data_IF_627150262725
#
_entry.id   IF_627150262725
#
_cell.length_a   1.000
_cell.length_b   1.000
_cell.length_c   1.000
_cell.angle_alpha   90.00
_cell.angle_beta   90.00
_cell.angle_gamma   90.00
#
_symmetry.space_group_name_H-M   'P 1'
#
loop_
_entity.id
_entity.type
_entity.pdbx_description
1 polymer ?
#
# COMPACT_ATOMS: atom_id res chain seq x y z
N UNK A 1 7.01 18.47 -11.79
CA UNK A 1 7.20 20.15 -12.34
C UNK A 1 8.51 20.14 -13.36
N UNK A 2 9.55 19.92 -12.55
CA UNK A 2 10.78 20.13 -12.91
C UNK A 2 11.22 19.15 -14.86
N UNK A 3 10.89 17.63 -14.45
CA UNK A 3 10.60 17.04 -16.12
C UNK A 3 9.45 17.70 -17.10
N UNK A 4 8.42 18.40 -16.74
CA UNK A 4 7.84 18.67 -17.24
C UNK A 4 7.91 20.18 -17.96
N UNK A 5 8.69 21.12 -17.14
CA UNK A 5 9.43 22.42 -17.51
C UNK A 5 10.87 21.73 -18.59
N UNK A 6 11.50 20.81 -18.48
CA UNK A 6 12.12 20.12 -19.48
C UNK A 6 11.74 19.64 -20.53
N UNK A 7 10.36 19.75 -21.19
CA UNK A 7 9.29 19.17 -22.02
C UNK A 7 8.77 17.62 -21.87
N UNK A 8 9.33 17.07 -20.76
CA UNK A 8 9.03 15.55 -20.34
C UNK A 8 6.93 15.70 -20.71
N UNK A 9 6.08 14.94 -21.08
CA UNK A 9 4.96 14.62 -20.89
C UNK A 9 5.08 13.87 -19.69
N UNK A 10 3.87 14.12 -18.71
CA UNK A 10 3.76 13.87 -16.77
C UNK A 10 2.42 13.50 -16.64
N UNK A 11 2.83 11.87 -16.89
CA UNK A 11 1.25 11.60 -15.97
C UNK A 11 1.65 11.05 -14.14
N UNK A 12 0.87 11.63 -13.86
CA UNK A 12 0.93 11.68 -11.98
C UNK A 12 -0.16 10.92 -11.53
N UNK A 13 0.54 10.14 -10.80
CA UNK A 13 -0.23 9.33 -10.25
C UNK A 13 -0.29 9.37 -8.40
N UNK A 14 -1.32 8.82 -7.89
CA UNK A 14 -1.61 8.78 -6.54
C UNK A 14 -1.84 7.42 -5.87
N UNK A 15 -0.85 6.37 -4.95
CA UNK A 15 -1.18 5.45 -4.68
C UNK A 15 -1.57 5.84 -2.86
N UNK A 16 -3.09 5.37 -2.63
CA UNK A 16 -3.25 5.36 -1.72
C UNK A 16 -3.72 3.99 -0.75
N UNK A 17 -3.37 4.59 0.51
CA UNK A 17 -3.51 2.72 1.37
C UNK A 17 -4.87 2.97 1.91
N UNK A 18 -5.74 2.61 1.43
CA UNK A 18 -7.57 2.46 1.89
C UNK A 18 -7.67 1.15 2.12
N UNK A 19 -6.22 0.47 2.53
CA UNK A 19 -7.08 -0.76 3.16
C UNK A 19 -5.87 -0.91 3.65
N UNK A 20 -5.69 -2.23 5.36
CA UNK A 20 -4.96 -2.68 6.05
C UNK A 20 -5.50 -2.01 7.90
N UNK A 21 -4.05 -2.32 8.15
CA UNK A 21 -4.22 -2.16 10.05
C UNK A 21 -4.60 -1.20 10.44
N UNK A 22 -4.13 0.04 9.89
CA UNK A 22 -4.61 1.42 10.25
C UNK A 22 -6.06 1.76 9.74
N UNK A 23 -6.71 1.23 8.76
CA UNK A 23 -8.24 0.90 8.86
C UNK A 23 -8.84 0.72 9.58
N UNK A 24 -8.24 -0.25 9.95
CA UNK A 24 -9.10 -1.59 11.15
C UNK A 24 -9.29 -0.87 12.19
N UNK A 25 -7.58 -0.08 12.75
CA UNK A 25 -7.69 0.43 13.97
C UNK A 25 -8.89 1.84 13.75
N UNK A 26 -8.61 3.17 12.61
CA UNK A 26 -10.05 3.65 13.06
C UNK A 26 -11.10 3.31 13.02
N UNK A 27 -11.44 1.97 12.31
CA UNK A 27 -12.78 1.62 12.21
C UNK A 27 -13.19 1.23 13.33
N UNK A 28 -11.98 0.53 14.50
CA UNK A 28 -12.19 -0.33 16.02
C UNK A 28 -12.33 1.43 17.08
N UNK A 29 -11.84 2.17 16.58
CA UNK A 29 -11.56 3.69 17.28
C UNK A 29 -12.79 4.25 17.61
N UNK A 30 -13.96 4.16 15.84
CA UNK A 30 -15.65 4.53 15.59
C UNK A 30 -16.42 4.04 16.63
N UNK A 31 -15.89 2.99 16.72
CA UNK A 31 -17.04 1.78 17.39
C UNK A 31 -16.94 2.25 19.15
N UNK A 32 -15.69 2.59 19.29
CA UNK A 32 -15.58 2.86 20.91
C UNK A 32 -16.15 4.11 21.22
N UNK A 33 -15.33 4.91 20.25
CA UNK A 33 -16.43 5.92 20.54
C UNK A 33 -17.30 7.28 19.00
N UNK A 34 -18.48 6.52 19.40
CA UNK A 34 -19.71 6.92 18.91
C UNK A 34 -19.64 7.92 18.03
N UNK A 35 -19.31 9.16 19.33
CA UNK A 35 -19.42 10.68 18.93
C UNK A 35 -18.17 10.77 17.76
N UNK A 36 -17.47 10.44 17.35
CA UNK A 36 -16.50 10.45 16.33
C UNK A 36 -17.42 10.16 14.63
N UNK A 37 -18.08 9.08 15.02
CA UNK A 37 -19.29 9.13 13.79
C UNK A 37 -20.04 9.94 13.21
N UNK A 38 -20.16 11.25 13.74
CA UNK A 38 -21.00 12.49 13.03
C UNK A 38 -21.07 12.27 12.10
N UNK A 39 -21.43 12.25 11.08
CA UNK A 39 -21.88 12.76 9.70
C UNK A 39 -22.38 13.98 9.42
N UNK A 40 -22.57 15.03 10.70
CA UNK A 40 -22.94 16.43 10.11
C UNK A 40 -21.31 17.05 10.43
N UNK A 41 -21.35 18.40 9.48
CA UNK A 41 -20.78 19.34 9.04
C UNK A 41 -19.35 19.25 8.34
N UNK A 42 -18.79 19.95 8.39
CA UNK A 42 -17.50 19.84 6.94
C UNK A 42 -16.79 18.85 6.88
N UNK A 43 -16.49 18.15 5.90
CA UNK A 43 -15.59 16.96 5.37
C UNK A 43 -13.93 17.07 6.32
N UNK A 44 -13.36 18.21 6.42
CA UNK A 44 -12.54 18.73 7.41
C UNK A 44 -12.51 18.13 8.93
N UNK A 45 -13.73 18.22 9.20
CA UNK A 45 -14.15 18.00 10.92
C UNK A 45 -14.05 16.70 10.84
N UNK A 46 -15.19 15.74 9.76
CA UNK A 46 -15.34 14.32 9.92
C UNK A 46 -14.28 13.59 9.24
N UNK A 47 -12.65 14.02 8.52
CA UNK A 47 -11.58 13.60 8.47
C UNK A 47 -10.97 13.58 10.15
N UNK A 48 -11.04 14.47 10.59
CA UNK A 48 -10.24 14.94 12.21
C UNK A 48 -10.99 14.12 13.24
N UNK A 49 -12.16 13.65 12.61
CA UNK A 49 -12.77 12.94 13.91
C UNK A 49 -12.13 11.44 13.77
N UNK A 50 -12.05 10.70 12.36
CA UNK A 50 -11.07 9.44 11.69
C UNK A 50 -9.94 9.71 12.13
N UNK A 51 -9.47 10.82 12.42
CA UNK A 51 -8.03 10.44 12.79
C UNK A 51 -7.90 9.94 14.25
N UNK A 52 -9.03 10.97 15.09
CA UNK A 52 -8.75 11.05 16.48
C UNK A 52 -9.17 9.54 17.17
N UNK A 53 -10.04 8.53 15.91
CA UNK A 53 -10.82 7.37 16.31
C UNK A 53 -9.39 6.43 15.54
N UNK A 54 -8.45 7.35 15.21
CA UNK A 54 -7.32 5.46 14.49
C UNK A 54 -6.29 5.99 15.81
N UNK A 55 -6.08 7.50 16.18
CA UNK A 55 -5.30 7.48 17.37
C UNK A 55 -5.38 6.53 18.54
N UNK A 56 -6.85 6.42 18.85
CA UNK A 56 -7.56 5.79 19.99
C UNK A 56 -7.64 4.38 19.96
N UNK A 57 -7.69 4.11 18.58
CA UNK A 57 -7.35 2.66 18.11
C UNK A 57 -5.77 2.01 18.10
N UNK A 58 -5.42 2.76 17.69
CA UNK A 58 -3.71 2.27 17.38
C UNK A 58 -2.99 2.21 19.29
N UNK A 59 -3.67 3.61 20.13
CA UNK A 59 -2.69 3.24 21.68
C UNK A 59 -3.41 2.28 22.07
N UNK A 60 -4.75 1.71 21.82
CA UNK A 60 -5.35 0.17 22.22
C UNK A 60 -4.83 -0.91 21.90
N UNK A 61 -4.54 -1.02 20.79
CA UNK A 61 -3.71 -1.85 19.99
C UNK A 61 -2.28 -2.31 20.38
N UNK A 62 -1.65 -1.49 21.19
CA UNK A 62 -0.51 -1.59 21.62
C UNK A 62 -0.68 -2.06 22.79
N UNK A 63 -1.39 -1.51 23.71
CA UNK A 63 -1.78 -1.88 25.41
C UNK A 63 -2.68 -2.90 25.72
N UNK A 64 -3.66 -3.46 24.99
CA UNK A 64 -4.82 -4.33 25.21
C UNK A 64 -4.71 -5.24 24.34
N UNK A 65 -4.21 -6.75 24.78
CA UNK A 65 -3.82 -7.75 23.67
C UNK A 65 -5.77 -8.43 22.99
N UNK A 66 -6.33 -7.78 23.97
CA UNK A 66 -7.75 -8.56 23.55
C UNK A 66 -8.41 -7.58 22.31
N UNK A 67 -8.05 -6.15 22.54
CA UNK A 67 -8.31 -5.33 21.40
C UNK A 67 -7.77 -5.45 20.25
N UNK A 68 -6.41 -5.71 20.24
CA UNK A 68 -5.62 -6.36 19.35
C UNK A 68 -5.68 -7.39 18.64
N UNK A 69 -6.92 -8.62 18.77
CA UNK A 69 -7.64 -9.62 18.65
C UNK A 69 -8.61 -8.67 17.75
N UNK A 70 -9.59 -8.49 18.11
CA UNK A 70 -10.53 -7.57 17.74
C UNK A 70 -10.19 -6.69 16.57
N UNK A 71 -9.45 -5.96 16.45
CA UNK A 71 -8.75 -5.10 15.11
C UNK A 71 -8.16 -5.88 14.51
N UNK A 72 -7.25 -7.11 14.74
CA UNK A 72 -7.10 -8.20 13.80
C UNK A 72 -8.36 -8.60 13.01
N UNK A 73 -9.48 -9.05 13.85
CA UNK A 73 -10.33 -9.58 13.02
C UNK A 73 -11.03 -8.32 12.29
N UNK A 74 -11.47 -7.30 12.37
CA UNK A 74 -11.69 -6.09 11.62
C UNK A 74 -11.05 -5.96 10.24
N UNK A 75 -9.31 -6.14 10.64
CA UNK A 75 -9.07 -5.53 9.21
C UNK A 75 -9.14 -7.24 8.57
N UNK A 76 -8.88 -8.49 8.93
CA UNK A 76 -9.50 -9.66 8.23
C UNK A 76 -11.16 -9.54 7.40
N UNK A 77 -12.09 -9.16 7.96
CA UNK A 77 -13.65 -8.69 7.59
C UNK A 77 -13.27 -7.49 6.40
N UNK A 78 -12.64 -6.39 6.86
CA UNK A 78 -12.66 -5.32 5.61
C UNK A 78 -12.13 -6.37 4.21
N UNK A 79 -10.61 -6.96 4.36
CA UNK A 79 -10.34 -7.62 3.14
C UNK A 79 -11.28 -8.27 2.36
N UNK A 80 -12.43 -8.93 3.14
CA UNK A 80 -13.33 -10.19 2.92
C UNK A 80 -14.60 -9.50 2.61
N UNK A 81 -14.66 -8.76 2.83
CA UNK A 81 -15.84 -7.45 3.01
C UNK A 81 -17.05 -8.20 3.56
N UNK A 82 -17.27 -8.82 4.80
CA UNK A 82 -17.57 -9.94 5.23
C UNK A 82 -18.80 -9.58 6.39
N UNK A 83 -18.73 -8.08 6.55
CA UNK A 83 -19.67 -7.98 7.71
C UNK A 83 -20.19 -5.96 7.15
N UNK A 84 -21.44 -5.93 7.06
CA UNK A 84 -22.25 -5.11 6.57
C UNK A 84 -21.68 -3.97 7.24
N UNK A 85 -21.86 -3.85 8.22
CA UNK A 85 -21.36 -2.73 9.42
C UNK A 85 -20.10 -1.75 9.62
N UNK A 86 -19.23 -2.81 9.29
CA UNK A 86 -17.85 -2.72 8.43
C UNK A 86 -17.76 -2.02 7.68
N UNK A 87 -18.54 -2.41 6.46
CA UNK A 87 -18.49 -1.99 5.00
C UNK A 87 -18.63 -0.60 5.17
N UNK A 88 -20.12 -0.32 5.72
CA UNK A 88 -20.86 1.25 5.65
C UNK A 88 -20.11 2.13 6.15
N UNK A 89 -19.53 1.96 7.50
CA UNK A 89 -18.07 2.79 8.11
C UNK A 89 -17.09 2.72 7.31
N UNK A 90 -16.51 1.67 6.58
CA UNK A 90 -15.42 2.07 5.70
C UNK A 90 -15.79 2.89 4.60
N UNK A 91 -17.01 2.45 3.85
CA UNK A 91 -17.20 3.32 2.74
C UNK A 91 -17.31 4.90 2.99
N UNK A 92 -18.44 4.93 3.88
CA UNK A 92 -18.12 6.55 4.74
C UNK A 92 -16.97 6.99 5.28
N UNK A 93 -15.99 6.77 5.83
CA UNK A 93 -14.75 7.12 6.07
C UNK A 93 -13.87 7.08 4.94
N UNK A 94 -13.77 6.87 3.90
CA UNK A 94 -13.30 6.21 2.28
C UNK A 94 -13.72 7.43 1.87
N UNK A 95 -15.03 7.63 1.56
CA UNK A 95 -15.53 8.81 1.31
C UNK A 95 -15.28 10.41 1.36
N UNK A 96 -15.06 10.60 3.30
CA UNK A 96 -14.40 11.52 4.00
C UNK A 96 -13.11 11.73 3.92
N UNK A 97 -12.39 10.97 3.64
CA UNK A 97 -11.15 11.15 3.73
C UNK A 97 -10.63 11.42 2.09
N UNK A 98 -10.96 11.13 1.11
CA UNK A 98 -10.82 10.99 -0.12
C UNK A 98 -10.94 12.39 -0.03
N UNK A 99 -12.52 13.33 -0.01
CA UNK A 99 -13.08 14.33 -0.47
C UNK A 99 -11.99 15.08 0.58
N UNK A 100 -11.38 15.05 2.01
CA UNK A 100 -10.75 15.71 2.55
C UNK A 100 -8.86 16.11 2.00
N UNK A 101 -8.49 15.14 1.60
CA UNK A 101 -7.38 14.78 0.30
C UNK A 101 -7.42 15.80 -1.00
N UNK A 102 -8.70 16.24 -1.46
CA UNK A 102 -8.89 17.13 -2.44
C UNK A 102 -8.93 18.27 -1.99
N UNK A 103 -9.60 18.66 -1.01
CA UNK A 103 -9.05 20.00 -0.33
C UNK A 103 -7.16 20.22 0.17
N UNK A 104 -6.76 19.38 0.21
CA UNK A 104 -4.98 19.62 0.71
C UNK A 104 -4.35 19.54 -0.23
N UNK A 105 -4.93 18.78 -1.59
CA UNK A 105 -4.14 18.71 -2.89
C UNK A 105 -4.16 20.32 -3.90
N UNK A 106 -5.51 20.47 -3.21
CA UNK A 106 -5.86 21.97 -3.98
C UNK A 106 -4.80 23.00 -3.06
N UNK A 107 -4.67 22.96 -2.25
CA UNK A 107 -3.78 23.87 -1.04
C UNK A 107 -2.61 23.85 -1.65
N UNK A 108 -1.42 22.24 -1.39
CA UNK A 108 -0.25 22.13 -1.92
C UNK A 108 -0.08 22.47 -3.41
N UNK A 109 -1.50 23.14 -4.63
CA UNK A 109 -1.31 23.15 -5.77
C UNK A 109 -0.82 22.40 -6.34
N UNK A 110 -1.20 21.01 -6.08
CA UNK A 110 -1.21 19.19 -7.08
C UNK A 110 -2.07 18.91 -7.37
N UNK A 111 -2.37 18.42 -8.73
CA UNK A 111 -3.24 17.03 -9.07
C UNK A 111 -2.80 15.98 -9.87
N UNK A 112 -3.59 14.81 -9.46
CA UNK A 112 -3.37 13.36 -10.25
C UNK A 112 -4.11 13.29 -11.15
N UNK A 113 -3.64 12.81 -12.20
CA UNK A 113 -4.27 12.35 -13.24
C UNK A 113 -4.51 10.54 -13.11
N UNK A 114 -4.00 9.71 -12.49
CA UNK A 114 -4.85 8.16 -11.62
C UNK A 114 -4.60 8.22 -9.92
N UNK A 115 -5.59 7.57 -10.18
CA UNK A 115 -5.57 7.40 -8.38
C UNK A 115 -5.47 5.76 -7.79
N UNK A 116 -4.60 4.69 -7.36
CA UNK A 116 -4.77 3.24 -7.30
C UNK A 116 -4.97 3.22 -5.62
N UNK A 117 -5.52 2.28 -5.74
CA UNK A 117 -6.06 2.26 -4.06
C UNK A 117 -4.96 0.78 -3.43
N UNK A 118 -4.86 0.81 -2.86
CA UNK A 118 -4.50 -0.72 -2.25
C UNK A 118 -4.95 -2.24 -2.21
N UNK A 119 -6.18 -1.21 -1.69
CA UNK A 119 -7.41 -2.55 -1.89
C UNK A 119 -7.74 -3.33 -3.49
N UNK A 120 -7.46 -3.10 -4.66
CA UNK A 120 -7.22 -3.21 -6.01
C UNK A 120 -6.06 -3.29 -6.06
N UNK A 121 -4.94 -2.97 -6.12
CA UNK A 121 -3.78 -3.27 -6.74
C UNK A 121 -3.25 -4.57 -5.70
N UNK A 122 -3.70 -5.02 -4.11
CA UNK A 122 -3.59 -6.56 -3.60
C UNK A 122 -4.57 -7.67 -4.06
N UNK A 123 -5.37 -6.83 -4.66
CA UNK A 123 -5.91 -8.48 -5.67
C UNK A 123 -5.23 -8.74 -7.17
N UNK A 124 -4.89 -7.85 -7.79
CA UNK A 124 -3.68 -7.44 -9.05
C UNK A 124 -2.65 -8.16 -8.38
N UNK A 125 -1.59 -7.98 -7.29
CA UNK A 125 -0.57 -8.47 -6.82
C UNK A 125 -0.86 -9.86 -6.74
N UNK A 126 -2.52 -10.59 -6.11
CA UNK A 126 -1.91 -11.73 -5.47
C UNK A 126 -2.27 -12.59 -6.61
N UNK A 127 -2.78 -12.28 -7.66
CA UNK A 127 -3.27 -12.98 -8.82
C UNK A 127 -1.68 -13.23 -9.42
N UNK A 128 -1.05 -12.31 -9.69
CA UNK A 128 0.83 -11.85 -10.44
C UNK A 128 1.26 -13.41 -9.58
N UNK A 129 1.13 -13.11 -8.03
CA UNK A 129 1.91 -14.01 -7.35
C UNK A 129 1.84 -15.67 -7.38
N UNK A 130 0.48 -15.30 -7.58
CA UNK A 130 -0.40 -17.10 -7.64
C UNK A 130 0.47 -17.65 -9.08
N UNK A 131 -0.11 -17.07 -10.22
CA UNK A 131 0.82 -16.94 -11.80
C UNK A 131 1.78 -17.39 -11.74
N UNK A 132 2.88 -16.93 -10.90
CA UNK A 132 4.19 -16.90 -10.56
C UNK A 132 4.71 -18.08 -9.47
N UNK A 133 3.80 -18.46 -8.94
CA UNK A 133 4.04 -19.94 -8.02
C UNK A 133 4.89 -20.46 -8.28
N UNK A 134 5.96 -21.24 -7.97
CA UNK A 134 6.52 -22.42 -8.36
C UNK A 134 7.06 -22.00 -9.73
N UNK A 135 7.02 -21.34 -10.55
CA UNK A 135 7.30 -21.17 -11.82
C UNK A 135 8.73 -21.27 -11.82
N UNK A 136 9.46 -21.70 -12.24
CA UNK A 136 10.54 -21.87 -12.94
C UNK A 136 11.01 -20.81 -14.04
N UNK A 137 12.06 -19.94 -13.74
CA UNK A 137 12.76 -19.06 -14.79
C UNK A 137 14.15 -20.05 -15.53
N UNK A 138 13.76 -19.87 -16.99
CA UNK A 138 14.86 -20.70 -17.89
C UNK A 138 16.13 -19.49 -18.05
N UNK A 139 16.91 -19.63 -16.89
CA UNK A 139 18.00 -18.90 -16.76
C UNK A 139 18.72 -20.37 -16.34
N UNK A 140 20.82 -20.49 -16.39
CA UNK A 140 21.20 -21.68 -16.54
C UNK A 140 21.03 -22.14 -14.74
N UNK A 141 20.91 -21.68 -14.20
CA UNK A 141 20.23 -22.19 -12.70
C UNK A 141 19.24 -21.98 -12.24
N UNK A 142 18.07 -23.08 -12.94
CA UNK A 142 16.64 -22.58 -13.06
C UNK A 142 16.48 -22.05 -11.57
N UNK A 143 15.50 -21.13 -11.29
CA UNK A 143 15.31 -20.74 -10.51
C UNK A 143 13.66 -20.24 -10.13
N UNK A 144 13.28 -20.49 -8.62
CA UNK A 144 11.72 -20.22 -8.36
C UNK A 144 11.42 -19.08 -8.01
N UNK A 145 10.26 -18.06 -9.03
CA UNK A 145 10.22 -17.15 -8.56
C UNK A 145 9.76 -16.99 -7.59
N UNK A 146 8.79 -17.68 -6.89
CA UNK A 146 7.92 -17.59 -5.79
C UNK A 146 7.80 -18.91 -4.99
N UNK A 147 7.91 -19.14 -4.06
CA UNK A 147 7.72 -20.39 -3.54
C UNK A 147 6.86 -20.30 -2.26
N UNK A 148 6.50 -21.65 -2.18
CA UNK A 148 5.98 -21.69 -0.12
C UNK A 148 6.85 -21.76 0.54
N UNK A 149 6.54 -21.31 1.60
CA UNK A 149 7.47 -21.40 3.23
C UNK A 149 6.90 -21.55 4.51
N UNK A 150 6.95 -22.35 4.98
CA UNK A 150 5.99 -22.50 6.33
C UNK A 150 4.23 -21.72 6.26
N UNK A 151 3.47 -22.33 5.29
CA UNK A 151 2.62 -21.65 4.87
C UNK A 151 2.54 -20.54 4.23
N UNK A 152 3.31 -19.21 4.51
CA UNK A 152 3.71 -18.00 3.02
C UNK A 152 4.22 -18.47 2.43
N UNK A 153 3.92 -17.68 0.97
CA UNK A 153 4.47 -17.21 -0.08
C UNK A 153 5.31 -16.24 -0.29
N UNK A 154 6.87 -16.28 -0.61
CA UNK A 154 8.05 -15.72 -0.18
C UNK A 154 8.30 -15.88 -1.77
N UNK A 155 9.56 -14.53 -1.85
CA UNK A 155 10.07 -14.36 -3.33
C UNK A 155 12.09 -14.17 -2.26
N UNK A 156 12.66 -15.26 -2.70
CA UNK A 156 14.32 -15.04 -2.09
C UNK A 156 14.46 -14.52 -2.90
N UNK A 157 15.10 -13.52 -3.05
CA UNK A 157 15.44 -12.09 -3.64
C UNK A 157 17.22 -12.36 -3.86
N UNK A 158 17.70 -12.94 -2.67
CA UNK A 158 19.09 -13.33 -2.14
C UNK A 158 19.84 -14.18 -3.39
N UNK A 159 18.99 -15.34 -4.07
CA UNK A 159 19.45 -16.08 -5.03
C UNK A 159 19.53 -14.99 -6.24
N UNK A 160 19.25 -13.68 -6.82
CA UNK A 160 19.02 -13.23 -7.70
C UNK A 160 20.27 -11.83 -7.58
N UNK A 161 20.42 -11.64 -6.15
CA UNK A 161 21.30 -10.53 -6.00
C UNK A 161 21.72 -10.56 -4.67
N UNK A 162 22.73 -10.79 -4.26
CA UNK A 162 23.16 -11.23 -2.67
C UNK A 162 23.13 -10.24 -1.69
N UNK A 163 22.74 -8.86 -2.52
CA UNK A 163 22.55 -7.77 -1.53
C UNK A 163 21.11 -7.72 -1.50
N UNK A 164 20.52 -8.48 -1.84
CA UNK A 164 18.68 -9.00 -1.20
C UNK A 164 18.76 -9.90 -0.20
N UNK A 165 17.00 -9.65 0.19
CA UNK A 165 16.67 -10.83 1.23
C UNK A 165 15.82 -11.14 1.09
N UNK A 166 15.19 -12.73 1.47
CA UNK A 166 13.96 -12.86 1.32
C UNK A 166 12.79 -12.17 1.81
N UNK A 167 11.59 -12.03 0.95
CA UNK A 167 10.51 -11.37 1.30
C UNK A 167 9.10 -12.22 1.34
N UNK A 168 8.32 -12.09 2.38
CA UNK A 168 7.42 -12.27 2.28
C UNK A 168 6.04 -11.69 1.24
N UNK A 169 5.42 -12.09 0.35
CA UNK A 169 4.32 -11.62 -0.65
C UNK A 169 2.96 -12.23 0.20
N UNK A 170 2.35 -13.39 0.44
CA UNK A 170 1.47 -13.52 0.84
C UNK A 170 1.70 -14.34 2.17
N UNK A 171 0.85 -13.72 3.79
CA UNK A 171 0.66 -14.15 4.74
C UNK A 171 0.70 -16.13 4.29
N UNK A 172 1.43 -16.39 5.77
CA UNK A 172 0.77 -17.78 6.15
C UNK A 172 -0.85 -17.72 6.46
N UNK A 173 -1.58 -16.37 6.78
CA UNK A 173 -3.42 -16.27 6.61
C UNK A 173 -3.75 -16.05 5.74
N UNK A 174 -2.85 -16.03 4.27
CA UNK A 174 -3.77 -15.90 3.26
C UNK A 174 -3.52 -14.41 2.52
N UNK A 175 -3.39 -13.56 3.26
CA UNK A 175 -3.10 -12.07 3.14
C UNK A 175 -2.14 -11.46 2.63
N UNK A 176 -2.53 -10.33 1.76
CA UNK A 176 -0.88 -9.85 1.07
C UNK A 176 -0.47 -8.74 1.83
N UNK A 177 1.05 -8.71 1.66
CA UNK A 177 1.88 -7.58 1.95
C UNK A 177 1.90 -6.86 1.51
N UNK A 178 2.50 -5.48 1.41
CA UNK A 178 3.15 -4.44 0.88
C UNK A 178 3.65 -4.16 -0.47
N UNK A 179 4.48 -5.81 -0.32
CA UNK A 179 5.38 -6.14 -1.53
C UNK A 179 4.58 -6.76 -2.74
N UNK A 180 3.74 -7.39 -2.45
CA UNK A 180 2.05 -7.95 -3.41
C UNK A 180 1.76 -6.93 -3.87
N UNK A 181 1.06 -5.81 -2.91
CA UNK A 181 0.09 -4.72 -3.36
C UNK A 181 1.18 -3.93 -4.34
N UNK A 182 2.31 -3.76 -3.75
CA UNK A 182 3.36 -2.70 -5.00
C UNK A 182 3.40 -3.87 -6.63
N UNK A 183 3.77 -4.84 -6.46
CA UNK A 183 3.83 -5.44 -7.59
C UNK A 183 2.12 -5.48 -8.38
N UNK A 184 1.23 -5.48 -8.12
CA UNK A 184 0.07 -4.57 -8.52
C UNK A 184 -0.28 -3.76 -8.67
N UNK A 185 0.84 -2.91 -8.37
CA UNK A 185 0.81 -1.16 -8.49
C UNK A 185 1.72 -0.69 -10.08
N UNK A 186 2.79 -2.10 -10.05
CA UNK A 186 3.68 -1.48 -10.78
C UNK A 186 3.02 -2.30 -12.58
N UNK A 187 2.43 -3.45 -12.15
CA UNK A 187 1.52 -3.99 -13.10
C UNK A 187 0.17 -3.07 -13.54
N UNK A 188 -0.35 -2.43 -13.14
CA UNK A 188 -1.59 -1.40 -13.40
C UNK A 188 -0.98 -0.12 -13.73
N UNK A 189 0.42 -0.01 -13.01
CA UNK A 189 0.55 1.46 -13.85
C UNK A 189 0.90 1.31 -15.48
N UNK A 190 1.85 0.21 -15.82
CA UNK A 190 1.83 -0.26 -17.42
C UNK A 190 0.84 -0.81 -18.23
N UNK A 191 0.06 -1.00 -17.37
CA UNK A 191 -1.33 -1.42 -18.27
C UNK A 191 -2.03 -0.27 -18.48
N UNK A 192 -2.19 0.53 -17.69
CA UNK A 192 -3.22 2.26 -17.57
C UNK A 192 -2.32 3.35 -18.76
N UNK A 193 -0.79 3.17 -18.73
CA UNK A 193 -0.41 3.74 -19.46
C UNK A 193 1.01 2.67 -19.96
N UNK A 194 0.76 2.05 -21.12
CA UNK A 194 1.54 1.17 -22.01
C UNK A 194 2.79 1.78 -22.47
N UNK A 195 2.50 3.01 -23.18
CA UNK A 195 3.38 3.68 -24.01
C UNK A 195 4.31 4.59 -22.63
N UNK A 196 4.16 4.60 -21.55
CA UNK A 196 5.22 5.30 -21.03
C UNK A 196 7.14 4.71 -20.65
N UNK A 197 7.68 5.80 -21.16
CA UNK A 197 8.91 5.40 -21.27
C UNK A 197 10.05 5.28 -19.56
N UNK A 198 9.25 5.91 -18.46
CA UNK A 198 9.50 5.84 -17.27
C UNK A 198 8.67 6.29 -16.31
N UNK A 199 8.30 5.11 -15.38
CA UNK A 199 7.75 5.05 -14.51
C UNK A 199 8.86 5.34 -13.26
N UNK A 200 8.27 6.71 -12.07
CA UNK A 200 9.23 6.85 -11.13
C UNK A 200 8.02 6.45 -10.28
N UNK A 201 8.67 5.77 -9.52
CA UNK A 201 8.21 6.31 -7.56
C UNK A 201 9.23 6.78 -6.73
N UNK A 202 8.42 7.73 -5.59
CA UNK A 202 9.08 8.49 -5.00
C UNK A 202 8.31 7.94 -3.37
N UNK A 203 9.25 7.70 -2.56
CA UNK A 203 9.15 7.19 -0.88
C UNK A 203 9.65 7.83 -0.25
N UNK A 204 9.58 7.37 1.36
CA UNK A 204 10.47 7.57 2.63
C UNK A 204 11.59 6.78 2.29
N UNK A 205 12.95 6.91 2.95
CA UNK A 205 13.99 5.58 2.74
C UNK A 205 13.88 5.27 3.44
N UNK A 206 12.77 5.03 4.16
CA UNK A 206 12.87 3.62 4.91
C UNK A 206 11.71 2.64 4.12
N UNK A 207 11.33 2.85 3.33
CA UNK A 207 11.07 2.06 2.28
C UNK A 207 11.78 1.26 0.80
N UNK A 208 13.28 1.78 1.12
CA UNK A 208 14.11 1.50 0.09
C UNK A 208 14.92 -0.26 -0.19
N UNK A 209 14.62 -1.00 0.67
CA UNK A 209 15.10 -2.02 1.29
C UNK A 209 13.63 -3.11 0.27
N UNK A 210 12.91 -2.81 0.90
CA UNK A 210 11.69 -3.75 -0.25
C UNK A 210 11.32 -3.58 -1.52
N UNK A 211 11.72 -2.41 -1.89
CA UNK A 211 11.06 -1.75 -3.34
C UNK A 211 12.50 -2.32 -4.27
N UNK A 212 13.11 -2.49 -3.43
CA UNK A 212 14.60 -3.31 -4.28
C UNK A 212 14.22 -4.83 -4.54
N UNK A 213 13.70 -5.29 -3.88
CA UNK A 213 13.38 -6.81 -3.40
C UNK A 213 11.98 -6.80 -4.42
N UNK A 214 10.90 -5.95 -4.53
CA UNK A 214 10.25 -5.74 -5.48
C UNK A 214 10.18 -5.29 -6.95
N UNK A 215 11.13 -4.74 -7.04
CA UNK A 215 11.68 -4.34 -8.67
C UNK A 215 12.17 -5.93 -9.13
N UNK A 216 13.02 -6.57 -8.31
CA UNK A 216 13.83 -7.34 -8.67
C UNK A 216 12.95 -8.16 -8.82
N UNK A 217 11.47 -9.04 -8.11
CA UNK A 217 10.56 -9.32 -8.46
C UNK A 217 10.09 -9.46 -10.23
N UNK A 218 9.41 -8.57 -10.28
CA UNK A 218 8.58 -7.74 -11.25
C UNK A 218 9.47 -7.64 -12.69
N UNK A 219 10.90 -7.60 -12.05
CA UNK A 219 12.03 -7.43 -13.65
C UNK A 219 11.78 -8.99 -13.79
N UNK A 220 11.80 -9.82 -13.33
CA UNK A 220 11.94 -11.66 -13.48
C UNK A 220 10.68 -11.80 -14.20
N UNK A 221 9.53 -11.42 -13.79
CA UNK A 221 8.65 -11.63 -14.49
C UNK A 221 7.93 -10.78 -15.65
N UNK A 222 8.74 -9.26 -16.08
CA UNK A 222 8.45 -8.58 -16.95
C UNK A 222 9.87 -7.98 -17.09
N UNK A 223 10.60 -8.40 -17.85
CA UNK A 223 12.01 -8.22 -18.19
C UNK A 223 12.11 -6.72 -18.85
N UNK A 224 10.98 -6.40 -19.75
CA UNK A 224 10.88 -5.19 -20.11
C UNK A 224 10.71 -4.19 -19.37
N UNK A 225 10.31 -4.07 -17.90
CA UNK A 225 9.84 -3.32 -16.73
C UNK A 225 11.52 -2.69 -16.51
N UNK A 226 12.32 -3.51 -16.36
CA UNK A 226 13.41 -3.55 -15.73
C UNK A 226 13.91 -1.75 -16.07
N UNK A 227 14.22 -1.53 -17.65
CA UNK A 227 14.88 -0.46 -17.74
C UNK A 227 13.56 0.64 -17.46
N UNK A 228 12.37 0.74 -16.85
CA UNK A 228 11.49 1.75 -16.79
C UNK A 228 11.18 2.00 -15.69
N UNK A 229 11.72 1.78 -14.74
CA UNK A 229 11.45 1.70 -13.54
C UNK A 229 12.26 2.49 -12.80
N UNK A 230 12.24 3.49 -12.08
CA UNK A 230 12.96 4.46 -10.85
C UNK A 230 12.48 4.30 -9.76
N UNK A 231 13.16 3.87 -8.84
CA UNK A 231 12.81 4.29 -7.30
C UNK A 231 13.62 5.30 -6.97
N UNK A 232 12.86 6.89 -6.27
CA UNK A 232 13.68 8.08 -5.84
C UNK A 232 13.03 7.85 -4.68
N UNK A 233 14.32 8.03 -3.22
CA UNK A 233 13.79 8.38 -2.09
C UNK A 233 14.06 9.75 -1.80
N UNK A 234 13.25 10.02 -0.44
CA UNK A 234 13.62 11.55 0.11
C UNK A 234 14.14 11.03 1.55
N UNK A 235 14.28 11.79 2.55
CA UNK A 235 14.53 11.90 3.68
C UNK A 235 13.38 12.09 4.64
N UNK A 236 13.20 11.83 5.89
CA UNK A 236 12.03 12.00 6.98
C UNK A 236 12.05 13.05 7.65
N UNK A 237 10.68 13.86 7.26
CA UNK A 237 10.66 15.08 8.33
C UNK A 237 10.58 14.78 9.53
N UNK A 238 10.60 15.18 10.77
CA UNK A 238 11.16 15.02 11.80
C UNK A 238 10.18 16.43 12.93
N UNK A 239 9.94 15.91 13.55
CA UNK A 239 9.64 17.07 14.42
C UNK A 239 10.83 17.18 15.37
N UNK A 240 10.64 18.18 15.83
CA UNK A 240 11.93 18.65 17.07
C UNK A 240 12.69 17.24 18.22
N UNK A 241 11.25 17.29 18.79
CA UNK A 241 11.88 16.19 19.82
C UNK A 241 11.59 14.90 19.08
N UNK A 242 11.33 14.50 17.81
CA UNK A 242 11.12 13.11 17.83
C UNK A 242 11.04 12.68 15.89
N UNK A 243 10.74 11.53 15.81
CA UNK A 243 10.05 11.25 14.29
C UNK A 243 8.28 11.43 14.44
N UNK A 244 8.02 11.87 13.33
CA UNK A 244 6.51 12.50 13.00
C UNK A 244 6.01 10.55 12.74
N UNK A 245 5.68 10.10 13.89
CA UNK A 245 4.84 8.71 13.37
C UNK A 245 3.36 9.03 13.87
N UNK A 246 3.10 8.50 12.69
CA UNK A 246 0.98 8.58 12.99
C UNK A 246 0.79 7.18 14.66
#
# INVERSE_FOLDING_TARGET
>A
RLLEFSGAKISRANYQGDIGLHVAKAIYGLFENTKLQSRTGLNNLQAANIGRAYALGAGLYETDKKVKSEIDAINKKIYLKSDQKINEIYDWGFKVTMDAFQDLYEMLGTEFDFYFLESQMALIGERIVKDNLDKMIDVPDSKMIFKKSDGAIVFKAEKYDAKLHTRVFVTSEGLPTYETKELGLIEEKFRTDPDMDLSITVTASEQMDYMRVVMKAISLIHPNFEKKMKHITHGLMRFWDGKMSS
#
